data_IF_026465537413
#
_entry.id   IF_026465537413
#
_cell.length_a   1.000
_cell.length_b   1.000
_cell.length_c   1.000
_cell.angle_alpha   90.00
_cell.angle_beta   90.00
_cell.angle_gamma   90.00
#
_symmetry.space_group_name_H-M   'P 1'
#
loop_
_entity.id
_entity.type
_entity.pdbx_description
1 polymer ?
#
# COMPACT_ATOMS: atom_id res chain seq x y z
N UNK A 1 11.66 -14.95 -27.39
CA UNK A 1 10.20 -14.65 -27.84
C UNK A 1 10.06 -13.26 -28.62
N UNK A 2 10.39 -12.07 -28.10
CA UNK A 2 9.82 -10.82 -28.86
C UNK A 2 10.65 -10.67 -30.25
N UNK A 3 11.97 -11.09 -30.35
CA UNK A 3 12.93 -11.12 -31.36
C UNK A 3 12.22 -12.22 -32.23
N UNK A 4 12.31 -13.01 -31.98
CA UNK A 4 11.44 -14.35 -33.48
C UNK A 4 9.96 -13.62 -33.70
N UNK A 5 8.92 -13.21 -32.72
CA UNK A 5 8.09 -12.42 -33.25
C UNK A 5 7.62 -11.36 -34.25
N UNK A 6 8.96 -10.27 -33.52
CA UNK A 6 9.00 -9.35 -34.79
C UNK A 6 9.61 -9.27 -35.76
N UNK A 7 10.55 -10.58 -36.10
CA UNK A 7 11.48 -10.29 -37.02
C UNK A 7 11.11 -11.63 -37.84
N UNK A 8 10.33 -12.39 -37.36
CA UNK A 8 10.24 -13.62 -37.99
C UNK A 8 8.95 -13.78 -38.59
N UNK A 9 7.78 -13.86 -37.50
CA UNK A 9 6.56 -13.41 -37.82
C UNK A 9 6.07 -12.30 -38.19
N UNK A 10 6.72 -10.75 -38.31
CA UNK A 10 6.38 -9.84 -38.96
C UNK A 10 5.56 -8.52 -38.11
N UNK A 11 5.28 -8.98 -36.74
CA UNK A 11 3.91 -8.24 -35.92
C UNK A 11 4.19 -7.49 -34.68
N UNK A 12 4.47 -6.70 -34.11
CA UNK A 12 4.47 -6.07 -32.92
C UNK A 12 3.45 -6.60 -31.65
N UNK A 13 2.28 -7.51 -32.49
CA UNK A 13 1.41 -7.72 -31.54
C UNK A 13 1.86 -8.86 -30.87
N UNK A 14 2.49 -8.49 -29.55
CA UNK A 14 3.38 -9.68 -28.47
C UNK A 14 3.70 -8.32 -27.20
N UNK A 15 3.00 -9.16 -26.33
CA UNK A 15 3.06 -8.82 -25.06
C UNK A 15 2.96 -9.43 -23.68
N UNK A 16 3.17 -9.30 -22.48
CA UNK A 16 3.90 -10.22 -21.53
C UNK A 16 2.50 -9.94 -20.13
N UNK A 17 1.94 -10.47 -19.86
CA UNK A 17 0.89 -10.89 -18.60
C UNK A 17 1.34 -9.71 -17.34
N UNK A 18 2.73 -9.48 -17.58
CA UNK A 18 3.56 -8.37 -16.16
C UNK A 18 2.61 -7.26 -16.36
N UNK A 19 2.55 -6.86 -17.83
CA UNK A 19 2.38 -5.47 -18.32
C UNK A 19 0.88 -4.84 -17.53
N UNK A 20 0.30 -5.67 -17.61
CA UNK A 20 -0.90 -5.21 -16.33
C UNK A 20 -1.23 -5.85 -14.82
N UNK A 21 -0.27 -6.81 -14.74
CA UNK A 21 -0.14 -7.70 -13.33
C UNK A 21 0.82 -6.52 -12.62
N UNK A 22 1.87 -6.04 -12.63
CA UNK A 22 2.82 -6.04 -11.54
C UNK A 22 3.85 -5.19 -12.34
N UNK A 23 3.73 -4.58 -13.51
CA UNK A 23 5.00 -3.41 -13.97
C UNK A 23 5.32 -2.71 -13.60
N UNK A 24 3.93 -1.68 -13.42
CA UNK A 24 3.72 -0.21 -13.12
C UNK A 24 4.13 0.01 -11.42
N UNK A 25 3.88 -1.28 -10.86
CA UNK A 25 4.19 -1.26 -9.18
C UNK A 25 5.69 -1.22 -9.44
N UNK A 26 6.54 -2.54 -10.20
CA UNK A 26 7.60 -2.60 -10.24
C UNK A 26 8.28 -1.28 -10.67
N UNK A 27 8.36 -0.80 -11.49
CA UNK A 27 8.59 0.52 -11.79
C UNK A 27 8.91 1.96 -10.61
N UNK A 28 7.42 1.87 -9.95
CA UNK A 28 7.21 2.89 -9.14
C UNK A 28 8.03 2.46 -8.65
N UNK A 29 7.94 1.04 -7.84
CA UNK A 29 9.49 1.17 -6.50
C UNK A 29 10.56 1.28 -6.97
N UNK A 30 10.92 1.02 -8.46
CA UNK A 30 12.18 0.95 -8.71
C UNK A 30 12.95 2.62 -8.74
N UNK A 31 11.53 3.16 -9.64
CA UNK A 31 11.67 5.25 -8.70
C UNK A 31 12.14 5.57 -7.69
N UNK A 32 11.10 5.03 -6.52
CA UNK A 32 11.25 5.34 -5.31
C UNK A 32 12.06 4.92 -4.36
N UNK A 33 12.57 3.40 -4.60
CA UNK A 33 13.44 2.48 -3.46
C UNK A 33 14.56 2.10 -4.51
N UNK A 34 14.91 2.47 -5.87
CA UNK A 34 16.05 1.80 -6.45
C UNK A 34 15.95 0.66 -6.67
N UNK A 35 15.01 -0.19 -6.85
CA UNK A 35 14.49 -1.84 -6.64
C UNK A 35 12.66 -1.64 -6.98
N UNK A 36 12.69 -2.79 -7.97
CA UNK A 36 11.08 -3.05 -8.06
C UNK A 36 11.15 -4.83 -7.01
N UNK A 37 11.77 -4.90 -6.50
CA UNK A 37 11.57 -6.42 -5.31
C UNK A 37 11.51 -5.46 -3.84
N UNK A 38 10.45 -6.60 -3.26
CA UNK A 38 10.30 -6.45 -1.93
C UNK A 38 11.19 -5.88 -0.95
N UNK A 39 11.10 -4.88 -0.09
CA UNK A 39 12.24 -4.39 0.43
C UNK A 39 12.35 -5.12 1.76
N UNK A 40 11.46 -6.23 2.35
CA UNK A 40 11.44 -6.99 3.85
C UNK A 40 11.54 -8.73 3.27
N UNK A 41 11.57 -8.87 3.97
CA UNK A 41 11.19 -10.45 4.25
C UNK A 41 9.77 -10.83 4.91
N UNK A 42 9.30 -11.52 4.91
CA UNK A 42 8.03 -12.04 5.84
C UNK A 42 8.66 -12.81 7.23
N UNK A 43 10.28 -12.75 7.24
CA UNK A 43 10.53 -13.09 8.68
C UNK A 43 10.23 -11.61 9.69
N UNK A 44 10.70 -10.60 9.15
CA UNK A 44 10.40 -8.94 9.49
C UNK A 44 9.40 -9.13 10.45
N UNK A 45 7.96 -10.03 10.10
CA UNK A 45 6.81 -9.99 10.44
C UNK A 45 7.20 -9.82 12.14
N UNK A 46 7.83 -10.63 12.65
CA UNK A 46 8.43 -11.07 14.29
C UNK A 46 8.96 -10.14 14.93
N UNK A 47 9.37 -8.63 14.23
CA UNK A 47 9.74 -7.20 14.35
C UNK A 47 8.75 -6.05 14.42
N UNK A 48 7.90 -6.90 13.65
CA UNK A 48 6.83 -5.78 13.57
C UNK A 48 5.76 -5.23 14.42
N UNK A 49 5.22 -3.98 14.56
CA UNK A 49 4.19 -3.91 15.77
C UNK A 49 2.79 -3.36 14.84
N UNK A 50 3.15 -2.95 13.44
CA UNK A 50 1.88 -2.82 12.94
C UNK A 50 2.31 -3.37 11.38
N UNK A 51 0.92 -3.72 10.90
CA UNK A 51 0.75 -3.70 9.04
C UNK A 51 -0.09 -3.50 8.92
N UNK A 52 -0.34 -3.38 7.90
CA UNK A 52 -1.49 -2.80 6.62
C UNK A 52 -1.30 -3.54 5.65
N UNK A 53 -2.37 -4.14 5.26
CA UNK A 53 -2.84 -5.26 4.15
C UNK A 53 -3.66 -4.46 2.84
N UNK A 54 -3.40 -4.05 1.93
CA UNK A 54 -3.96 -3.13 1.22
C UNK A 54 -4.24 -3.74 -0.46
N UNK A 55 -5.53 -4.09 -0.69
CA UNK A 55 -5.63 -4.96 -2.24
C UNK A 55 -5.28 -6.04 -2.31
N UNK A 56 -5.36 -6.80 -0.89
CA UNK A 56 -4.89 -8.09 -0.88
C UNK A 56 -5.63 -8.97 -0.01
N UNK A 57 -5.62 -10.49 -0.53
CA UNK A 57 -6.64 -11.07 0.27
C UNK A 57 -5.62 -12.31 0.40
N UNK A 58 -4.45 -12.32 1.47
CA UNK A 58 -3.62 -13.35 1.60
C UNK A 58 -3.49 -14.44 2.41
N UNK A 59 -5.57 -14.69 3.35
CA UNK A 59 -5.79 -15.61 3.44
C UNK A 59 -6.20 -16.71 1.87
N UNK A 60 -6.32 -16.19 0.89
CA UNK A 60 -7.01 -16.97 0.10
C UNK A 60 -5.55 -17.33 -1.07
N UNK A 61 -5.12 -15.68 -1.26
CA UNK A 61 -3.94 -15.98 -2.44
C UNK A 61 -2.29 -16.81 -1.53
N UNK A 62 -2.20 -16.64 -0.66
CA UNK A 62 -1.44 -16.87 0.02
C UNK A 62 -1.19 -17.83 1.09
N UNK A 63 -1.83 -18.35 1.48
CA UNK A 63 -2.58 -19.45 2.71
C UNK A 63 -1.56 -19.34 4.21
N UNK A 64 0.02 -19.26 3.67
CA UNK A 64 0.97 -19.74 4.47
C UNK A 64 1.23 -18.42 5.39
N UNK A 65 1.18 -17.23 4.44
CA UNK A 65 2.07 -16.05 4.93
C UNK A 65 0.34 -15.47 5.39
N UNK A 66 -1.24 -15.53 5.28
CA UNK A 66 -2.25 -15.40 5.74
C UNK A 66 -2.32 -16.03 7.17
N UNK A 67 -1.91 -17.27 7.36
CA UNK A 67 -2.09 -17.96 8.31
C UNK A 67 -1.36 -16.87 9.64
N UNK A 68 0.05 -16.43 9.26
CA UNK A 68 1.26 -15.64 9.82
C UNK A 68 0.21 -14.29 10.22
N UNK A 69 -0.49 -13.09 9.44
CA UNK A 69 -0.84 -12.43 9.15
C UNK A 69 -2.04 -12.21 10.28
N UNK A 70 -2.87 -13.42 9.94
CA UNK A 70 -3.80 -13.85 11.12
C UNK A 70 -3.02 -14.21 12.50
N UNK A 71 -2.20 -14.71 12.71
CA UNK A 71 -1.76 -15.08 14.07
C UNK A 71 -1.22 -13.64 14.57
N UNK A 72 -0.63 -12.74 13.60
CA UNK A 72 -0.18 -11.40 14.34
C UNK A 72 -1.77 -10.60 14.95
N UNK A 73 -2.64 -10.73 14.09
CA UNK A 73 -3.95 -9.96 14.63
C UNK A 73 -4.48 -10.56 15.35
N UNK A 74 -4.63 -11.68 15.80
CA UNK A 74 -4.74 -12.05 17.08
C UNK A 74 -3.79 -12.18 18.24
N UNK A 75 -2.88 -12.09 17.80
CA UNK A 75 -2.05 -11.07 19.06
C UNK A 75 -2.31 -9.76 19.71
N UNK A 76 -3.24 -8.72 18.97
CA UNK A 76 -3.98 -7.51 19.51
C UNK A 76 -3.06 -7.08 18.73
N UNK A 77 -1.76 -7.25 18.07
CA UNK A 77 -1.27 -6.06 17.11
C UNK A 77 -1.86 -5.02 16.14
N UNK A 78 -1.70 -3.59 15.94
CA UNK A 78 -2.41 -3.08 14.56
C UNK A 78 -2.16 -3.76 13.68
N UNK A 79 -3.71 -4.11 13.20
CA UNK A 79 -3.74 -4.55 11.72
C UNK A 79 -4.79 -3.57 10.85
N UNK A 80 -4.39 -2.79 9.81
CA UNK A 80 -5.31 -2.12 8.82
C UNK A 80 -5.23 -2.95 7.92
N UNK A 81 -6.67 -2.65 7.18
CA UNK A 81 -7.21 -4.05 6.15
C UNK A 81 -7.73 -2.55 5.04
N UNK A 82 -7.09 -2.61 4.10
CA UNK A 82 -7.56 -1.87 3.14
C UNK A 82 -7.88 -2.25 1.77
N UNK A 83 -9.37 -2.66 1.62
CA UNK A 83 -10.26 -3.58 0.72
C UNK A 83 -11.46 -3.33 0.43
N UNK A 84 -11.98 -3.27 -0.86
CA UNK A 84 -13.04 -2.90 -0.82
C UNK A 84 -14.14 -4.13 -0.47
N UNK A 85 -13.35 -5.09 -0.25
CA UNK A 85 -14.39 -6.39 0.15
C UNK A 85 -13.78 -7.07 1.60
N UNK A 86 -14.96 -7.09 2.24
CA UNK A 86 -14.55 -7.32 3.63
C UNK A 86 -13.62 -8.70 3.58
N UNK A 87 -12.78 -9.09 3.44
CA UNK A 87 -12.04 -9.93 3.36
C UNK A 87 -11.67 -10.83 4.73
N UNK A 88 -11.57 -11.90 4.92
CA UNK A 88 -11.11 -12.89 6.51
C UNK A 88 -10.16 -11.96 7.06
N UNK A 89 -9.42 -11.27 6.93
CA UNK A 89 -8.44 -10.16 7.46
C UNK A 89 -9.13 -9.39 7.81
N UNK A 90 -9.97 -8.44 7.26
CA UNK A 90 -10.87 -7.57 7.82
C UNK A 90 -11.55 -7.77 8.95
N UNK A 91 -11.91 -9.17 9.22
CA UNK A 91 -12.74 -9.19 10.73
C UNK A 91 -11.56 -9.48 12.35
N UNK A 92 -10.15 -9.60 11.48
CA UNK A 92 -9.50 -9.28 12.87
C UNK A 92 -8.58 -7.99 12.73
N UNK A 93 -9.27 -7.00 11.50
CA UNK A 93 -8.19 -5.61 11.40
C UNK A 93 -8.67 -5.03 13.06
N UNK A 94 -7.95 -4.36 13.19
CA UNK A 94 -7.94 -2.95 14.17
C UNK A 94 -8.62 -1.95 13.27
N UNK A 95 -8.67 -1.54 12.03
CA UNK A 95 -9.09 -0.71 10.89
C UNK A 95 -9.27 -1.24 9.90
N UNK A 96 -10.65 -1.35 9.21
CA UNK A 96 -10.57 -1.77 7.88
C UNK A 96 -11.50 -0.32 6.88
N UNK A 97 -10.59 -0.15 6.49
CA UNK A 97 -11.00 0.99 5.50
C UNK A 97 -11.60 0.00 3.77
N UNK A 98 -13.01 0.86 3.64
CA UNK A 98 -13.67 -0.45 2.92
C UNK A 98 -13.80 0.95 1.97
N UNK A 99 -12.70 0.84 1.02
CA UNK A 99 -12.89 2.21 -0.11
C UNK A 99 -13.55 1.83 -1.68
N UNK A 100 -14.19 2.73 -2.14
CA UNK A 100 -14.73 2.40 -3.77
C UNK A 100 -13.34 1.88 -4.39
N UNK A 101 -13.86 0.80 -5.11
CA UNK A 101 -12.70 0.61 -5.94
C UNK A 101 -11.76 1.58 -7.22
N UNK A 102 -10.77 1.42 -7.26
CA UNK A 102 -10.19 2.56 -8.11
C UNK A 102 -9.44 3.70 -7.62
N UNK A 103 -9.91 3.55 -6.14
CA UNK A 103 -9.39 5.06 -5.15
C UNK A 103 -8.24 4.72 -4.28
N UNK A 104 -7.34 3.88 -4.35
CA UNK A 104 -6.17 3.39 -3.39
C UNK A 104 -5.07 4.69 -3.67
N UNK A 105 -5.01 5.43 -4.15
CA UNK A 105 -4.33 6.47 -4.43
C UNK A 105 -4.52 7.84 -3.72
N UNK A 106 -6.34 8.33 -3.57
CA UNK A 106 -7.20 9.17 -2.98
C UNK A 106 -7.11 8.66 -1.44
N UNK A 107 -7.02 7.41 -1.02
CA UNK A 107 -7.62 6.94 0.29
C UNK A 107 -6.17 7.07 0.84
N UNK A 108 -4.54 6.50 -0.37
CA UNK A 108 -3.62 6.84 0.64
C UNK A 108 -2.57 8.31 0.46
N UNK A 109 -3.31 8.90 -0.29
CA UNK A 109 -2.98 10.41 -0.26
C UNK A 109 -3.87 11.15 1.21
N UNK A 110 -5.11 10.72 1.48
CA UNK A 110 -5.63 11.42 2.82
C UNK A 110 -4.90 10.53 3.95
N UNK A 111 -4.25 9.35 4.31
CA UNK A 111 -3.13 8.51 4.97
C UNK A 111 -2.27 9.57 5.10
N UNK A 112 -1.65 10.50 4.17
CA UNK A 112 -0.54 11.22 4.01
C UNK A 112 -0.48 12.40 4.79
N UNK A 113 -1.57 12.86 4.20
CA UNK A 113 -2.22 13.86 4.70
C UNK A 113 -2.31 14.29 6.33
N UNK A 114 -3.08 13.29 6.69
CA UNK A 114 -3.13 13.13 8.44
C UNK A 114 -1.72 13.01 9.20
N UNK A 115 -0.56 12.09 8.27
CA UNK A 115 0.29 11.85 9.04
C UNK A 115 1.48 13.29 8.94
N UNK A 116 1.46 13.72 7.85
CA UNK A 116 2.16 15.05 7.97
C UNK A 116 1.27 16.49 8.60
N UNK A 117 -0.12 16.24 8.46
CA UNK A 117 -1.06 17.39 9.76
C UNK A 117 -0.03 17.06 11.02
N UNK A 118 -0.13 15.81 11.59
CA UNK A 118 -0.15 15.26 12.78
C UNK A 118 1.45 15.27 13.67
N UNK A 119 2.53 15.56 12.13
CA UNK A 119 3.45 15.76 12.65
C UNK A 119 4.21 14.53 12.75
N UNK A 120 3.60 13.48 12.08
CA UNK A 120 4.20 12.04 12.63
C UNK A 120 5.23 11.43 11.50
N UNK A 121 5.75 12.32 10.89
CA UNK A 121 6.96 12.13 9.91
C UNK A 121 8.07 11.64 10.56
N UNK A 122 8.76 10.91 10.05
CA UNK A 122 10.20 10.71 10.60
C UNK A 122 11.24 12.02 9.72
N UNK A 123 11.15 12.47 10.65
CA UNK A 123 12.18 13.73 10.03
C UNK A 123 13.54 13.64 9.84
N UNK A 124 14.02 13.05 10.50
CA UNK A 124 15.60 12.52 10.54
C UNK A 124 16.07 11.42 9.34
N UNK A 125 14.75 10.51 8.77
CA UNK A 125 14.64 9.62 7.65
C UNK A 125 14.91 10.56 6.30
N UNK A 126 13.91 11.54 6.85
CA UNK A 126 13.18 12.21 5.31
C UNK A 126 14.39 13.22 5.00
N UNK A 127 15.28 13.73 5.77
CA UNK A 127 16.67 14.50 5.41
C UNK A 127 17.70 13.90 5.32
N UNK A 128 18.13 12.60 5.74
CA UNK A 128 18.94 11.46 5.30
C UNK A 128 18.92 10.73 4.07
N UNK A 129 17.43 10.60 3.51
CA UNK A 129 17.44 9.52 2.55
C UNK A 129 16.30 9.63 1.65
N UNK A 130 15.60 10.34 1.43
CA UNK A 130 14.67 11.31 0.33
C UNK A 130 15.24 12.46 0.25
N UNK A 131 14.64 13.23 -1.33
CA UNK A 131 14.69 14.19 -1.95
C UNK A 131 13.48 14.52 -2.47
N UNK A 132 12.61 15.80 -2.77
CA UNK A 132 11.94 16.40 -2.98
C UNK A 132 10.65 16.60 -2.46
N UNK A 133 11.27 16.39 -1.02
CA UNK A 133 10.31 15.85 0.04
C UNK A 133 9.27 17.40 0.39
N UNK A 134 9.72 18.48 -0.04
CA UNK A 134 8.82 19.58 0.28
C UNK A 134 7.82 19.80 -0.62
N UNK A 135 8.30 19.75 -1.77
CA UNK A 135 7.44 20.24 -2.79
C UNK A 135 5.89 18.40 -2.84
N UNK A 136 6.50 17.22 -2.49
CA UNK A 136 5.41 16.62 -2.04
C UNK A 136 4.71 16.74 -0.88
N UNK A 137 5.00 17.26 -0.10
CA UNK A 137 4.55 17.93 1.14
C UNK A 137 3.57 18.86 0.64
N UNK A 138 4.29 19.85 0.29
CA UNK A 138 2.69 20.76 -0.43
C UNK A 138 1.84 20.21 -1.50
N UNK A 139 2.14 19.23 -2.37
CA UNK A 139 1.07 18.60 -3.06
C UNK A 139 0.05 18.08 -1.98
N UNK A 140 0.39 17.24 -1.38
CA UNK A 140 -0.06 16.17 0.15
C UNK A 140 -1.08 17.37 0.45
N UNK A 141 -0.60 18.21 1.04
CA UNK A 141 -1.39 19.65 1.60
C UNK A 141 -2.21 20.25 1.44
N UNK A 142 -2.69 20.37 -0.08
CA UNK A 142 -2.85 21.24 -1.03
C UNK A 142 -4.62 20.12 -1.47
N UNK A 143 -4.51 18.91 -1.27
CA UNK A 143 -5.62 18.48 -1.49
C UNK A 143 -6.66 18.58 -0.38
N UNK A 144 -7.97 18.34 -1.18
CA UNK A 144 -9.48 18.45 -0.66
C UNK A 144 -9.62 17.49 0.31
N UNK A 145 -10.16 17.32 1.37
CA UNK A 145 -9.90 15.65 2.45
C UNK A 145 -11.58 15.91 2.17
N UNK A 146 -12.59 16.82 1.48
CA UNK A 146 -13.89 17.02 1.39
C UNK A 146 -14.12 15.80 0.26
N UNK A 147 -13.01 16.14 -0.93
CA UNK A 147 -13.52 15.52 -2.27
C UNK A 147 -12.76 14.00 -1.69
N UNK A 148 -11.83 14.36 -1.32
CA UNK A 148 -11.48 12.37 -1.30
C UNK A 148 -11.83 11.65 -0.30
N UNK A 149 -12.79 12.27 0.46
CA UNK A 149 -13.83 11.70 1.42
C UNK A 149 -15.31 11.07 0.44
N UNK A 150 -15.45 12.01 -0.41
CA UNK A 150 -16.63 11.23 -1.20
C UNK A 150 -16.13 10.32 -2.27
N UNK A 151 -15.31 10.75 -2.76
CA UNK A 151 -14.44 9.76 -3.80
C UNK A 151 -14.10 8.49 -3.16
N UNK A 152 -13.36 8.43 -2.33
CA UNK A 152 -12.66 7.01 -1.54
C UNK A 152 -14.45 6.52 -0.96
N UNK A 153 -15.23 7.26 -0.37
CA UNK A 153 -16.17 6.67 0.33
C UNK A 153 -16.10 6.13 2.27
N UNK A 154 -14.82 6.78 2.41
CA UNK A 154 -14.26 6.63 3.79
C UNK A 154 -14.48 7.73 4.34
N UNK A 155 -14.95 7.31 5.60
CA UNK A 155 -15.03 8.82 6.32
C UNK A 155 -13.57 8.80 6.80
N UNK A 156 -13.61 10.25 6.66
CA UNK A 156 -11.95 10.36 7.01
C UNK A 156 -11.61 10.53 8.73
N UNK A 157 -12.42 10.35 9.69
CA UNK A 157 -12.00 9.95 10.83
C UNK A 157 -11.27 9.28 11.09
N UNK A 158 -12.18 7.52 10.29
CA UNK A 158 -11.68 6.20 10.20
C UNK A 158 -9.91 6.21 9.46
N UNK A 159 -10.14 7.04 8.59
CA UNK A 159 -8.52 7.42 7.73
C UNK A 159 -7.72 8.43 8.65
N UNK A 160 -7.99 8.94 9.07
CA UNK A 160 -7.22 9.76 10.51
C UNK A 160 -6.61 8.43 11.44
N UNK A 161 -7.84 7.48 12.05
CA UNK A 161 -7.48 6.74 13.11
C UNK A 161 -6.06 5.80 12.85
N UNK A 162 -6.46 5.09 10.94
CA UNK A 162 -5.66 4.21 11.00
C UNK A 162 -4.03 4.99 10.27
N UNK A 163 -4.05 5.86 9.94
CA UNK A 163 -3.28 6.45 9.98
C UNK A 163 -1.82 6.88 10.97
N UNK A 164 -2.51 7.19 12.01
CA UNK A 164 -1.88 7.26 13.34
C UNK A 164 -1.63 5.92 13.96
N UNK A 165 -2.50 5.33 13.30
CA UNK A 165 -1.89 4.10 14.16
C UNK A 165 -0.62 3.09 13.72
N UNK A 166 -0.84 3.77 12.26
CA UNK A 166 0.41 2.76 11.39
C UNK A 166 1.63 4.29 11.59
N UNK A 167 1.62 5.12 11.30
CA UNK A 167 3.03 6.24 11.51
C UNK A 167 3.48 6.32 12.84
N UNK A 168 2.36 5.84 13.85
CA UNK A 168 3.16 6.21 15.68
C UNK A 168 3.55 4.34 15.77
N UNK A 169 3.57 3.49 14.88
CA UNK A 169 4.27 2.09 15.48
C UNK A 169 5.74 2.35 15.53
N UNK A 170 6.41 1.73 15.95
CA UNK A 170 7.83 1.74 16.24
C UNK A 170 8.70 1.03 14.74
N UNK A 171 7.60 -0.05 14.41
CA UNK A 171 8.19 -0.84 12.87
C UNK A 171 6.68 -1.39 12.49
N UNK A 172 6.83 -0.60 11.27
CA UNK A 172 5.49 -0.96 10.78
C UNK A 172 5.87 -1.50 9.20
N UNK A 173 5.01 -2.31 8.60
CA UNK A 173 5.00 -2.98 7.18
C UNK A 173 3.83 -3.33 6.57
N UNK A 174 4.07 -3.09 5.23
CA UNK A 174 2.74 -3.35 4.48
C UNK A 174 2.81 -4.48 3.48
N UNK A 175 1.56 -4.79 3.32
CA UNK A 175 1.23 -5.98 2.31
C UNK A 175 0.42 -5.27 1.25
N UNK A 176 1.07 -5.23 -0.13
CA UNK A 176 0.03 -4.76 -1.22
C UNK A 176 -0.32 -6.28 -2.08
N UNK A 177 -1.41 -6.50 -2.74
CA UNK A 177 -1.79 -7.21 -3.60
C UNK A 177 -2.34 -6.38 -5.21
N UNK A 178 -2.75 -7.49 -5.47
CA UNK A 178 -3.14 -6.77 -7.48
C UNK A 178 -3.91 -6.20 -7.46
N UNK A 179 -4.79 -5.64 -6.45
CA UNK A 179 -5.58 -4.51 -6.29
C UNK A 179 -4.93 -3.00 -6.07
N UNK A 180 -4.05 -2.95 -6.04
CA UNK A 180 -2.75 -1.66 -5.72
C UNK A 180 -1.93 -2.05 -7.30
N UNK A 181 -1.55 -3.16 -7.38
CA UNK A 181 -0.49 -3.52 -8.83
C UNK A 181 -1.47 -3.33 -10.06
N UNK A 182 -2.43 -3.52 -9.87
CA UNK A 182 -2.91 -3.58 -11.66
C UNK A 182 -3.89 -1.90 -11.74
#
# INVERSE_FOLDING_TARGET
>A
MQKFIRAVIGTNNIDSCARVCHSPTALGMQRAFGTGAATNSIIDLKYTDAIMIIGANPTDAHPVTGAKLKQFALKGKTTIVIDPRRTEMARYATHHLQLKPGTNVALLNMMLYYIITDGLEDQGFIESRTEGYDEFKQQILNLSMDELEQVTGVERNKVKAAARAYATAPNAMSFHGLGVTE
#
